data_IF_153362761921
#
_entry.id   IF_153362761921
#
_cell.length_a   1.000
_cell.length_b   1.000
_cell.length_c   1.000
_cell.angle_alpha   90.00
_cell.angle_beta   90.00
_cell.angle_gamma   90.00
#
_symmetry.space_group_name_H-M   'P 1'
#
loop_
_entity.id
_entity.type
_entity.pdbx_description
1 polymer ?
#
# COMPACT_ATOMS: atom_id res chain seq x y z
N UNK A 1 -7.89 -4.02 20.60
CA UNK A 1 -7.92 -5.50 19.90
C UNK A 1 -6.71 -5.59 20.28
N UNK A 2 -6.25 -6.85 20.31
CA UNK A 2 -4.67 -7.50 20.33
C UNK A 2 -4.59 -7.44 19.28
N UNK A 3 -3.15 -7.21 18.83
CA UNK A 3 -2.67 -7.27 17.71
C UNK A 3 -2.48 -8.33 17.12
N UNK A 4 -3.29 -9.25 16.61
CA UNK A 4 -3.63 -10.74 16.79
C UNK A 4 -3.08 -10.79 14.69
N UNK A 5 -2.60 -12.08 14.87
CA UNK A 5 -2.25 -12.26 13.32
C UNK A 5 -2.87 -12.65 12.90
N UNK A 6 -3.81 -11.79 11.73
CA UNK A 6 -4.49 -12.25 10.45
C UNK A 6 -4.18 -13.26 9.40
N UNK A 7 -3.20 -13.39 9.96
CA UNK A 7 -2.90 -14.27 8.12
C UNK A 7 -2.53 -15.95 9.09
N UNK A 8 -3.24 -16.86 8.65
CA UNK A 8 -1.99 -17.95 9.17
C UNK A 8 -1.42 -18.72 8.10
N UNK A 9 -0.28 -17.94 7.89
CA UNK A 9 0.59 -18.35 6.71
C UNK A 9 1.93 -17.89 7.69
N UNK A 10 3.13 -18.47 7.11
CA UNK A 10 4.26 -18.07 7.70
C UNK A 10 4.79 -17.46 6.40
N UNK A 11 5.62 -16.04 6.44
CA UNK A 11 5.83 -15.77 4.79
C UNK A 11 4.82 -15.50 3.96
N UNK A 12 3.85 -14.83 4.36
CA UNK A 12 2.70 -14.35 3.77
C UNK A 12 3.12 -13.81 2.64
N UNK A 13 3.10 -13.62 1.44
CA UNK A 13 3.10 -13.28 0.49
C UNK A 13 1.97 -12.04 -0.11
N UNK A 14 2.49 -11.12 -0.55
CA UNK A 14 1.06 -9.62 -0.93
C UNK A 14 2.04 -8.70 -1.94
N UNK A 15 1.31 -7.55 -1.86
CA UNK A 15 1.81 -6.53 -2.84
C UNK A 15 1.22 -5.33 -1.77
N UNK A 16 2.32 -4.13 -2.16
CA UNK A 16 2.24 -2.92 -2.15
C UNK A 16 0.48 -2.05 -2.73
N UNK A 17 0.65 -2.29 -4.16
CA UNK A 17 -0.69 -2.38 -4.56
C UNK A 17 -0.87 -1.70 -5.87
N UNK A 18 -0.39 -0.64 -6.58
CA UNK A 18 -0.47 -0.50 -7.71
C UNK A 18 0.19 -1.65 -8.86
N UNK A 19 -0.25 -1.44 -10.16
CA UNK A 19 0.28 -3.12 -10.53
C UNK A 19 0.21 -2.33 -12.64
N UNK A 20 0.61 -2.43 -13.26
CA UNK A 20 0.82 -2.13 -14.97
C UNK A 20 -0.55 -2.15 -15.29
N UNK A 21 -0.71 -0.67 -15.86
CA UNK A 21 -2.35 -0.76 -16.32
C UNK A 21 -2.32 -1.28 -18.12
N UNK A 22 -2.76 -2.20 -18.19
CA UNK A 22 -2.77 -2.78 -19.69
C UNK A 22 -4.10 -2.64 -19.96
N UNK A 23 -4.49 -1.60 -21.26
CA UNK A 23 -5.54 -1.37 -21.58
C UNK A 23 -6.22 -2.59 -22.56
N UNK A 24 -7.32 -2.86 -22.36
CA UNK A 24 -8.02 -4.28 -22.49
C UNK A 24 -8.89 -3.87 -23.82
N UNK A 25 -8.71 -4.57 -25.26
CA UNK A 25 -9.63 -4.48 -26.46
C UNK A 25 -11.21 -4.79 -26.17
N UNK A 26 -11.72 -4.73 -27.38
CA UNK A 26 -13.14 -5.62 -27.35
C UNK A 26 -13.98 -4.73 -27.04
N UNK A 27 -15.35 -5.08 -27.27
CA UNK A 27 -16.93 -4.88 -26.45
C UNK A 27 -16.50 -4.25 -25.30
N UNK A 28 -16.25 -4.73 -23.96
CA UNK A 28 -16.51 -4.44 -22.96
C UNK A 28 -15.91 -3.00 -22.37
N UNK A 29 -14.52 -3.02 -23.39
CA UNK A 29 -13.71 -1.60 -22.95
C UNK A 29 -14.53 -0.43 -23.42
N UNK A 30 -15.62 -0.31 -24.51
CA UNK A 30 -16.67 0.74 -24.85
C UNK A 30 -17.37 0.91 -23.37
N UNK A 31 -17.50 0.36 -22.50
CA UNK A 31 -18.29 0.94 -21.21
C UNK A 31 -17.57 1.13 -20.23
N UNK A 32 -16.41 0.38 -19.86
CA UNK A 32 -15.07 0.30 -18.58
C UNK A 32 -14.12 -0.04 -19.88
N UNK A 33 -13.21 1.28 -20.21
CA UNK A 33 -12.08 1.11 -20.71
C UNK A 33 -10.84 0.33 -19.76
N UNK A 34 -11.11 0.10 -18.31
CA UNK A 34 -10.17 -0.24 -17.44
C UNK A 34 -10.53 -0.92 -16.65
N UNK A 35 -12.00 -1.83 -16.60
CA UNK A 35 -12.04 -2.69 -16.28
C UNK A 35 -11.32 -4.47 -16.31
N UNK A 36 -10.94 -4.29 -17.68
CA UNK A 36 -10.13 -5.19 -18.14
C UNK A 36 -8.44 -5.33 -17.23
N UNK A 37 -8.02 -4.05 -17.05
CA UNK A 37 -6.69 -3.64 -16.01
C UNK A 37 -6.94 -4.13 -14.61
N UNK A 38 -8.14 -4.08 -14.17
CA UNK A 38 -8.36 -4.76 -13.27
C UNK A 38 -8.08 -6.60 -12.93
N UNK A 39 -8.69 -6.96 -14.37
CA UNK A 39 -8.76 -8.07 -14.48
C UNK A 39 -7.52 -9.16 -14.72
N UNK A 40 -7.05 -8.09 -15.50
CA UNK A 40 -5.47 -8.41 -15.39
C UNK A 40 -4.24 -8.50 -14.51
N UNK A 41 -4.89 -7.57 -13.68
CA UNK A 41 -4.07 -6.86 -11.99
C UNK A 41 -4.13 -8.50 -11.28
N UNK A 42 -5.47 -8.51 -11.22
CA UNK A 42 -6.14 -9.82 -10.27
C UNK A 42 -5.67 -11.24 -10.28
N UNK A 43 -5.73 -11.14 -12.10
CA UNK A 43 -5.23 -12.95 -12.52
C UNK A 43 -3.56 -12.92 -12.55
N UNK A 44 -2.95 -11.48 -12.88
CA UNK A 44 -1.67 -11.94 -12.66
C UNK A 44 -1.01 -12.08 -10.80
N UNK A 45 -1.91 -11.45 -10.17
CA UNK A 45 -1.20 -11.28 -8.96
C UNK A 45 -1.55 -13.07 -8.52
N UNK A 46 -2.51 -13.41 -8.57
CA UNK A 46 -3.05 -14.47 -8.33
C UNK A 46 -2.39 -15.88 -8.81
N UNK A 47 -2.18 -15.68 -10.28
CA UNK A 47 -1.41 -16.68 -11.40
C UNK A 47 0.49 -16.71 -11.00
N UNK A 48 0.84 -15.83 -10.06
CA UNK A 48 2.09 -15.13 -9.61
C UNK A 48 2.27 -16.19 -8.06
N UNK A 49 0.74 -16.28 -7.25
CA UNK A 49 1.14 -17.05 -5.85
C UNK A 49 1.03 -16.06 -5.14
N UNK A 50 0.54 -14.96 -5.13
CA UNK A 50 0.13 -14.01 -4.29
C UNK A 50 -1.13 -14.43 -2.91
N UNK A 51 -0.85 -14.28 -1.74
CA UNK A 51 -1.55 -14.51 -0.83
C UNK A 51 -2.82 -13.48 -0.71
N UNK A 52 -2.14 -12.56 -0.34
CA UNK A 52 -3.04 -11.10 -0.68
C UNK A 52 -3.17 -10.07 -1.49
N UNK A 53 -3.61 -10.47 -2.11
CA UNK A 53 -3.46 -9.77 -3.93
C UNK A 53 -4.33 -8.26 -3.07
N UNK A 54 -4.32 -7.07 -4.19
CA UNK A 54 -4.88 -5.91 -4.38
C UNK A 54 -5.60 -5.79 -5.89
N UNK A 55 -6.47 -5.20 -5.86
CA UNK A 55 -7.04 -4.73 -7.58
C UNK A 55 -6.13 -3.74 -8.58
N UNK A 56 -4.77 -3.64 -8.00
CA UNK A 56 -4.03 -3.19 -8.93
C UNK A 56 -4.23 -2.07 -8.95
N UNK A 57 -5.08 -0.69 -8.35
CA UNK A 57 -5.62 0.56 -8.30
C UNK A 57 -5.35 0.87 -9.59
N UNK A 58 -5.56 0.66 -10.77
CA UNK A 58 -5.20 1.16 -11.94
C UNK A 58 -6.32 2.17 -12.97
N UNK A 59 -6.59 2.89 -12.09
CA UNK A 59 -7.78 4.06 -12.57
C UNK A 59 -7.32 5.40 -12.71
N UNK A 60 -6.04 5.31 -12.07
CA UNK A 60 -5.14 6.49 -11.94
C UNK A 60 -4.37 6.62 -11.30
N UNK A 61 -3.19 7.65 -11.05
CA UNK A 61 -2.21 7.90 -10.33
C UNK A 61 -2.39 7.90 -8.59
N UNK A 62 -1.32 7.77 -7.43
CA UNK A 62 -1.98 8.05 -6.47
C UNK A 62 -2.32 8.92 -5.81
N UNK A 63 -2.30 9.84 -6.05
CA UNK A 63 -2.48 11.54 -5.56
C UNK A 63 -4.01 11.59 -6.54
N UNK A 64 -3.94 11.98 -8.04
CA UNK A 64 -5.11 12.03 -8.92
C UNK A 64 -6.42 11.54 -8.46
N UNK A 65 -6.30 9.44 -8.44
CA UNK A 65 -7.35 8.78 -8.49
C UNK A 65 -8.27 9.31 -7.09
N UNK A 66 -8.02 10.00 -6.01
CA UNK A 66 -8.44 10.57 -5.07
C UNK A 66 -9.25 11.89 -4.78
N UNK A 67 -8.05 12.57 -5.36
CA UNK A 67 -8.35 14.13 -5.02
C UNK A 67 -9.38 14.66 -6.24
N UNK A 68 -9.26 13.97 -7.54
CA UNK A 68 -10.58 14.14 -8.21
C UNK A 68 -11.55 13.97 -8.28
N UNK A 69 -12.23 13.40 -6.37
CA UNK A 69 -13.18 12.58 -6.48
C UNK A 69 -13.89 13.51 -5.37
N UNK A 70 -13.11 14.32 -4.98
CA UNK A 70 -13.35 15.21 -3.28
C UNK A 70 -13.42 16.57 -3.52
N UNK A 71 -14.88 17.08 -3.41
CA UNK A 71 -15.25 18.37 -2.99
C UNK A 71 -14.38 19.41 -2.61
N UNK A 72 -13.94 20.05 -3.01
CA UNK A 72 -13.04 21.35 -2.42
C UNK A 72 -11.62 21.35 -3.11
N UNK A 73 -11.59 20.37 -3.79
CA UNK A 73 -10.38 20.10 -5.01
C UNK A 73 -10.58 19.75 -6.19
N UNK A 74 -10.08 21.15 -6.84
CA UNK A 74 -10.26 20.76 -8.41
C UNK A 74 -8.59 20.69 -9.41
N UNK A 75 -8.89 19.80 -10.01
CA UNK A 75 -7.08 19.51 -10.84
C UNK A 75 -6.27 18.79 -9.71
N UNK A 76 -5.04 19.68 -8.95
CA UNK A 76 -4.60 19.43 -8.44
C UNK A 76 -4.12 21.01 -7.38
N UNK A 77 -5.61 21.51 -7.47
CA UNK A 77 -5.79 22.81 -6.80
C UNK A 77 -6.51 22.90 -5.47
N UNK A 78 -6.04 22.60 -3.71
CA UNK A 78 -7.41 22.82 -3.09
C UNK A 78 -7.74 24.28 -3.07
N UNK A 79 -9.27 24.71 -3.53
CA UNK A 79 -9.99 25.89 -3.82
C UNK A 79 -11.37 26.29 -3.32
N UNK A 80 -11.19 24.78 -2.05
CA UNK A 80 -12.57 24.93 -1.03
C UNK A 80 -12.41 23.55 0.26
N UNK A 81 -13.45 23.79 0.97
CA UNK A 81 -13.47 22.77 2.32
C UNK A 81 -13.52 22.20 1.14
N UNK A 82 -12.80 20.98 2.02
CA UNK A 82 -12.51 19.59 1.68
C UNK A 82 -13.86 18.56 2.15
N UNK A 83 -14.30 17.96 1.38
CA UNK A 83 -15.36 17.22 1.78
C UNK A 83 -15.14 15.85 1.12
N UNK A 84 -15.83 14.52 1.85
CA UNK A 84 -16.10 13.21 1.24
C UNK A 84 -16.51 13.60 -0.08
N UNK A 85 -15.89 12.10 -1.06
CA UNK A 85 -16.41 12.14 -2.27
C UNK A 85 -18.12 11.23 -1.97
N UNK A 86 -18.57 11.84 -2.78
CA UNK A 86 -20.27 11.52 -2.77
C UNK A 86 -20.80 9.68 -3.20
N UNK A 87 -19.48 8.98 -3.99
CA UNK A 87 -19.63 7.80 -3.46
C UNK A 87 -17.70 7.18 -3.44
N UNK A 88 -17.79 5.99 -3.22
CA UNK A 88 -16.81 4.94 -3.23
C UNK A 88 -16.36 5.62 -3.93
N UNK A 89 -14.40 5.56 -3.97
CA UNK A 89 -13.49 5.73 -5.23
C UNK A 89 -13.15 4.58 -5.91
N UNK A 90 -12.15 3.88 -4.91
CA UNK A 90 -12.20 2.38 -4.99
C UNK A 90 -13.04 1.02 -4.82
N UNK A 91 -13.85 1.02 -4.06
CA UNK A 91 -14.13 0.30 -3.64
C UNK A 91 -15.17 -0.95 -4.38
N UNK A 92 -15.48 -0.21 -5.72
CA UNK A 92 -15.85 -1.00 -6.66
C UNK A 92 -15.00 -1.96 -7.43
N UNK A 93 -13.99 -1.69 -7.90
CA UNK A 93 -12.81 -2.31 -8.05
C UNK A 93 -12.13 -3.41 -7.19
N UNK A 94 -12.09 -3.17 -6.21
CA UNK A 94 -11.79 -3.81 -4.71
C UNK A 94 -12.77 -5.11 -4.46
N UNK A 95 -14.24 -4.74 -4.61
CA UNK A 95 -15.45 -5.69 -4.40
C UNK A 95 -15.22 -6.78 -6.27
N UNK A 96 -14.79 -6.37 -7.04
CA UNK A 96 -14.49 -6.97 -8.07
C UNK A 96 -13.22 -7.76 -8.22
N UNK A 97 -12.31 -7.41 -7.08
CA UNK A 97 -10.90 -8.40 -7.03
C UNK A 97 -11.20 -8.93 -5.83
N UNK A 98 -12.18 -8.80 -5.18
CA UNK A 98 -12.76 -9.93 -3.66
C UNK A 98 -13.72 -11.02 -4.57
N UNK A 99 -14.29 -10.94 -5.38
CA UNK A 99 -15.43 -11.99 -6.18
C UNK A 99 -14.65 -12.54 -6.76
N UNK A 100 -13.08 -12.84 -7.10
CA UNK A 100 -11.67 -13.60 -7.71
C UNK A 100 -11.10 -14.34 -6.73
N UNK A 101 -10.89 -13.64 -5.71
CA UNK A 101 -10.15 -13.74 -4.76
C UNK A 101 -10.26 -13.62 -3.24
N UNK A 102 -9.96 -14.55 -2.64
CA UNK A 102 -10.87 -14.46 -0.96
C UNK A 102 -10.10 -13.55 0.10
N UNK A 103 -8.92 -12.98 -0.40
CA UNK A 103 -7.87 -12.29 0.73
C UNK A 103 -7.43 -11.19 0.01
N UNK A 104 -7.96 -10.03 0.21
CA UNK A 104 -7.39 -8.49 -0.66
C UNK A 104 -7.32 -7.78 0.11
N UNK A 105 -6.33 -6.43 -0.18
CA UNK A 105 -5.80 -5.24 0.40
C UNK A 105 -7.18 -3.87 -0.11
N UNK A 106 -7.75 -3.67 0.73
CA UNK A 106 -8.12 -1.97 0.64
C UNK A 106 -7.07 -1.27 0.47
N UNK A 107 -6.24 -0.27 -0.34
CA UNK A 107 -5.65 0.73 -0.33
C UNK A 107 -5.76 2.38 -0.43
N UNK A 108 -5.97 3.27 0.31
CA UNK A 108 -5.68 4.47 0.47
C UNK A 108 -4.06 5.07 0.11
N UNK A 109 -4.21 6.21 -0.55
CA UNK A 109 -3.40 6.97 -0.43
C UNK A 109 -3.58 8.18 0.49
N UNK A 110 -2.47 8.10 1.30
CA UNK A 110 -2.51 8.78 2.42
C UNK A 110 -2.57 10.26 2.95
N UNK A 111 -3.27 10.84 3.74
CA UNK A 111 -3.89 12.02 3.89
C UNK A 111 -2.33 13.05 3.57
N UNK A 112 -1.44 12.85 4.35
CA UNK A 112 -0.04 13.86 3.76
C UNK A 112 0.77 13.47 3.01
N UNK A 113 0.34 12.36 2.06
CA UNK A 113 1.40 12.38 0.74
C UNK A 113 0.16 13.17 -0.37
N UNK A 114 -1.04 13.05 0.04
CA UNK A 114 -2.06 13.81 -0.86
C UNK A 114 -2.45 15.34 -0.87
N UNK A 115 -1.77 16.00 0.59
CA UNK A 115 -1.43 17.20 0.69
C UNK A 115 -0.76 17.63 0.59
N UNK A 116 0.50 17.25 0.57
CA UNK A 116 1.75 17.55 -0.32
C UNK A 116 2.00 17.54 -1.60
N UNK A 117 1.03 16.77 -2.18
CA UNK A 117 0.53 16.46 -3.71
C UNK A 117 -0.46 17.50 -4.42
N UNK A 118 -0.67 18.15 -3.53
CA UNK A 118 -1.79 19.54 -3.80
C UNK A 118 -1.36 20.96 -4.13
N UNK A 119 -1.77 21.51 -4.35
CA UNK A 119 -1.41 23.07 -4.43
C UNK A 119 -2.57 23.76 -3.85
N UNK A 120 -1.99 24.78 -2.79
CA UNK A 120 -3.41 25.60 -1.84
C UNK A 120 -3.68 27.10 -2.41
N UNK A 121 -4.58 27.09 -2.93
CA UNK A 121 -5.55 28.41 -3.96
C UNK A 121 -6.32 28.79 -3.19
N UNK A 122 -7.08 28.39 -2.00
CA UNK A 122 -7.98 29.28 -1.08
C UNK A 122 -7.26 30.12 0.21
N UNK A 123 -7.54 30.84 0.84
CA UNK A 123 -7.73 31.20 2.44
C UNK A 123 -7.90 30.56 3.12
N UNK A 124 -8.47 29.42 3.34
CA UNK A 124 -8.95 28.68 4.04
C UNK A 124 -8.29 27.61 5.06
N UNK A 125 -6.84 27.53 4.33
CA UNK A 125 -5.83 26.57 4.81
C UNK A 125 -4.70 27.29 4.54
N UNK A 126 -3.99 27.50 5.96
CA UNK A 126 -2.83 27.91 6.16
C UNK A 126 -1.27 27.18 5.62
N UNK A 127 -1.19 25.73 5.64
CA UNK A 127 -0.46 24.54 5.07
C UNK A 127 -1.16 23.66 4.70
N UNK A 128 0.30 22.32 4.89
CA UNK A 128 0.00 21.03 4.10
C UNK A 128 -0.75 20.23 5.19
N UNK A 129 -0.58 20.96 6.45
CA UNK A 129 -1.07 20.04 7.81
C UNK A 129 -2.89 19.94 7.63
N UNK A 130 -2.97 21.49 7.87
CA UNK A 130 -4.90 21.88 7.82
C UNK A 130 -5.11 20.57 6.73
N UNK A 131 -4.69 20.65 5.43
CA UNK A 131 -5.18 20.26 4.16
C UNK A 131 -5.27 18.69 4.62
N UNK A 132 -3.91 18.06 5.21
CA UNK A 132 -4.06 16.92 5.56
C UNK A 132 -4.89 16.37 6.32
N UNK A 133 -5.00 17.12 7.16
CA UNK A 133 -6.58 16.73 8.55
C UNK A 133 -7.69 16.22 8.15
N UNK A 134 -8.11 17.36 7.25
CA UNK A 134 -9.51 17.80 6.43
C UNK A 134 -9.44 16.63 5.39
N UNK A 135 -8.38 16.06 4.93
CA UNK A 135 -8.55 14.99 4.11
C UNK A 135 -8.55 13.70 5.12
N UNK A 136 -7.89 13.51 6.22
CA UNK A 136 -7.84 12.07 6.86
C UNK A 136 -9.74 12.14 7.04
N UNK A 137 -10.33 13.38 7.33
CA UNK A 137 -11.96 13.01 7.54
C UNK A 137 -12.68 12.42 6.52
N UNK A 138 -12.18 12.95 5.05
CA UNK A 138 -13.05 12.62 3.97
C UNK A 138 -12.70 11.60 3.35
N UNK A 139 -10.90 10.91 3.62
CA UNK A 139 -11.30 9.26 3.43
C UNK A 139 -11.36 8.47 4.08
N UNK A 140 -12.08 9.10 5.73
CA UNK A 140 -12.65 7.76 6.85
C UNK A 140 -13.99 7.34 5.91
N UNK A 141 -14.71 7.83 5.10
CA UNK A 141 -15.99 7.47 3.85
C UNK A 141 -15.15 6.58 2.87
N UNK A 142 -14.40 6.62 2.23
CA UNK A 142 -13.55 5.74 1.30
C UNK A 142 -13.47 4.43 2.20
N UNK A 143 -12.52 4.32 3.18
CA UNK A 143 -12.24 3.69 4.81
C UNK A 143 -13.31 2.48 4.64
N UNK A 144 -14.04 3.11 5.16
CA UNK A 144 -15.52 2.57 5.65
C UNK A 144 -15.94 1.74 3.91
N UNK A 145 -16.45 2.19 3.30
CA UNK A 145 -16.76 1.39 1.92
C UNK A 145 -15.73 0.79 1.28
N UNK A 146 -14.58 0.37 1.78
CA UNK A 146 -13.45 -0.56 1.18
C UNK A 146 -14.12 -1.37 2.67
N UNK A 147 -13.45 -1.16 3.81
CA UNK A 147 -13.98 -2.36 4.50
C UNK A 147 -15.18 -3.27 4.46
N UNK A 148 -16.48 -2.51 4.02
CA UNK A 148 -17.46 -3.09 3.39
C UNK A 148 -17.67 -4.03 2.49
N UNK A 149 -16.32 -4.00 1.22
CA UNK A 149 -16.59 -5.08 0.71
C UNK A 149 -15.66 -6.55 1.14
N UNK A 150 -15.64 -5.98 2.49
CA UNK A 150 -15.09 -7.56 2.91
C UNK A 150 -13.66 -7.58 2.52
N UNK A 151 -12.70 -6.95 2.69
CA UNK A 151 -11.09 -6.42 2.84
C UNK A 151 -10.70 -7.26 4.14
N UNK A 152 -9.40 -8.26 3.88
CA UNK A 152 -8.55 -8.57 4.60
C UNK A 152 -7.74 -7.57 5.35
N UNK A 153 -6.99 -6.61 4.94
CA UNK A 153 -6.76 -5.40 5.69
C UNK A 153 -6.90 -3.58 5.10
N UNK A 154 -6.97 -2.98 5.16
CA UNK A 154 -6.81 -1.82 4.81
C UNK A 154 -5.34 -1.07 4.75
N UNK A 155 -4.49 -0.37 3.53
CA UNK A 155 -3.41 -0.09 3.81
C UNK A 155 -3.76 1.35 3.17
N UNK A 156 -2.48 2.32 3.63
CA UNK A 156 -2.75 3.76 4.02
C UNK A 156 -1.28 4.35 3.50
N UNK A 157 -1.18 4.64 2.13
CA UNK A 157 0.07 4.86 1.85
C UNK A 157 0.83 6.21 1.46
N UNK A 158 1.67 6.27 2.40
CA UNK A 158 2.59 7.53 3.16
C UNK A 158 3.52 7.62 2.35
N UNK A 159 4.46 7.50 1.66
CA UNK A 159 5.31 7.18 1.10
C UNK A 159 6.36 8.90 1.04
N UNK A 160 5.63 9.65 1.39
CA UNK A 160 5.81 11.06 1.57
C UNK A 160 7.05 11.47 3.45
N UNK A 161 5.96 10.15 4.26
CA UNK A 161 7.06 10.68 5.37
C UNK A 161 8.55 10.03 5.38
N UNK A 162 9.19 9.33 4.20
CA UNK A 162 10.72 8.87 4.76
C UNK A 162 11.38 10.33 4.13
N UNK A 163 10.72 11.13 3.27
CA UNK A 163 11.27 12.24 2.95
C UNK A 163 11.71 13.55 4.14
N UNK A 164 11.15 13.34 5.11
CA UNK A 164 11.63 13.79 6.12
C UNK A 164 10.56 15.76 6.67
N UNK A 165 10.16 15.84 4.81
CA UNK A 165 9.42 16.82 4.80
C UNK A 165 7.71 17.31 5.78
N UNK A 166 7.36 16.05 6.09
CA UNK A 166 6.24 16.22 6.87
C UNK A 166 6.11 16.45 8.13
N UNK A 167 4.74 17.27 8.62
CA UNK A 167 4.92 16.82 9.80
C UNK A 167 4.86 15.32 10.40
N UNK A 168 5.59 14.55 11.30
CA UNK A 168 4.94 13.28 11.81
C UNK A 168 4.27 13.32 12.64
N UNK A 169 3.96 14.21 13.52
CA UNK A 169 2.97 14.25 14.49
C UNK A 169 1.35 14.54 13.82
N UNK A 170 1.06 15.57 12.81
CA UNK A 170 0.11 15.63 12.11
C UNK A 170 -0.38 14.39 11.10
N UNK A 171 0.85 13.18 10.77
CA UNK A 171 0.44 12.50 9.86
C UNK A 171 0.21 11.20 10.80
N UNK A 172 0.59 11.28 12.01
CA UNK A 172 0.21 9.96 12.78
C UNK A 172 -1.29 10.19 13.30
N UNK A 173 -1.85 11.65 13.87
CA UNK A 173 -3.17 11.69 13.62
C UNK A 173 -3.87 11.65 12.83
N UNK A 174 -3.36 11.63 11.54
CA UNK A 174 -4.22 11.67 10.09
C UNK A 174 -4.05 9.80 9.70
N UNK A 175 -3.46 9.57 9.83
CA UNK A 175 -3.32 7.56 9.55
C UNK A 175 -4.06 6.95 10.76
N UNK A 176 -4.03 7.69 12.38
CA UNK A 176 -4.68 6.88 13.29
C UNK A 176 -6.55 6.94 13.08
N UNK A 177 -6.82 8.46 12.84
CA UNK A 177 -8.11 8.75 12.56
C UNK A 177 -8.73 7.90 11.76
N UNK A 178 -8.39 7.37 10.39
CA UNK A 178 -8.42 6.84 9.34
C UNK A 178 -8.09 4.83 9.94
N UNK A 179 -7.22 4.28 10.55
CA UNK A 179 -7.02 3.30 11.41
C UNK A 179 -8.18 2.69 12.48
N UNK A 180 -8.33 3.97 12.91
CA UNK A 180 -9.93 3.49 14.01
C UNK A 180 -11.17 3.33 13.63
N UNK A 181 -11.06 4.13 12.05
CA UNK A 181 -12.59 3.98 11.38
C UNK A 181 -13.19 2.26 11.39
N UNK A 182 -12.21 1.76 11.07
CA UNK A 182 -12.35 0.14 10.26
C UNK A 182 -12.07 -0.76 11.46
N UNK A 183 -12.34 -1.75 10.92
CA UNK A 183 -12.24 -3.36 12.57
C UNK A 183 -11.13 -4.01 11.66
N UNK A 184 -11.33 -4.19 10.70
CA UNK A 184 -10.11 -4.92 9.74
C UNK A 184 -8.49 -4.19 10.12
N UNK A 185 -7.65 -5.04 10.04
CA UNK A 185 -6.23 -4.54 10.33
C UNK A 185 -6.41 -3.77 9.61
N UNK A 186 -4.58 -2.60 9.90
CA UNK A 186 -4.55 -1.68 8.88
C UNK A 186 -2.87 -1.48 9.22
N UNK A 187 -2.28 -1.38 7.58
CA UNK A 187 -0.89 -1.28 7.32
C UNK A 187 -0.76 -0.01 6.69
N UNK A 188 0.45 0.52 7.49
CA UNK A 188 1.09 1.95 6.92
C UNK A 188 2.45 1.47 6.08
N UNK A 189 2.40 1.95 4.55
CA UNK A 189 3.54 2.00 3.60
C UNK A 189 4.03 3.10 3.41
N UNK A 190 5.62 2.99 3.84
CA UNK A 190 6.07 3.93 3.69
C UNK A 190 7.52 3.27 2.95
N UNK A 191 7.72 3.76 1.57
CA UNK A 191 8.99 2.99 1.12
C UNK A 191 10.13 4.61 1.19
N UNK A 192 11.22 4.39 0.80
CA UNK A 192 12.09 4.94 0.87
C UNK A 192 13.18 5.38 1.94
N UNK A 193 13.86 5.76 2.32
CA UNK A 193 15.08 5.81 3.34
C UNK A 193 14.30 5.79 4.75
N UNK A 194 14.75 5.21 5.44
CA UNK A 194 13.62 5.48 6.98
C UNK A 194 14.50 6.22 8.14
N UNK A 195 15.91 6.40 7.98
CA UNK A 195 16.99 6.77 8.85
C UNK A 195 16.25 7.81 9.82
N UNK A 196 16.07 8.76 9.55
CA UNK A 196 15.64 9.76 10.52
C UNK A 196 13.86 10.11 10.72
N UNK A 197 13.28 8.74 10.29
CA UNK A 197 11.84 8.82 10.76
C UNK A 197 11.02 7.64 10.97
N UNK A 198 11.65 6.79 10.87
CA UNK A 198 11.62 5.29 11.88
C UNK A 198 11.07 5.44 13.19
N UNK A 199 11.97 6.05 13.85
CA UNK A 199 11.46 5.99 15.50
C UNK A 199 10.07 6.44 15.90
N UNK A 200 9.80 7.97 15.09
CA UNK A 200 8.31 8.37 15.35
C UNK A 200 7.25 7.39 14.22
N UNK A 201 7.74 6.67 12.98
CA UNK A 201 6.22 5.68 11.94
C UNK A 201 6.67 4.81 13.43
N UNK A 202 7.30 4.08 13.82
CA UNK A 202 6.43 2.96 14.72
C UNK A 202 5.95 3.08 16.05
N UNK A 203 5.35 4.48 15.71
CA UNK A 203 4.71 4.84 17.05
C UNK A 203 3.08 4.88 16.67
N UNK A 204 3.09 4.82 15.16
CA UNK A 204 1.51 4.85 14.27
C UNK A 204 1.00 2.89 14.85
N UNK A 205 -0.43 3.91 15.58
CA UNK A 205 -0.95 3.01 15.79
C UNK A 205 -1.62 1.91 14.92
N UNK A 206 -0.77 1.00 13.95
CA UNK A 206 -1.54 0.48 13.34
C UNK A 206 -0.73 -1.10 13.42
N UNK A 207 -1.37 -2.16 12.69
CA UNK A 207 -1.02 -3.36 12.55
C UNK A 207 -0.06 -3.95 11.86
N UNK A 208 0.27 -3.31 11.14
CA UNK A 208 1.52 -3.45 9.45
C UNK A 208 1.70 -2.64 9.34
N UNK A 209 3.56 -2.46 9.72
CA UNK A 209 4.20 -1.62 9.26
C UNK A 209 4.90 -2.20 7.56
N UNK A 210 4.83 -1.75 6.65
CA UNK A 210 5.46 -1.87 5.46
C UNK A 210 6.69 -0.63 4.82
N UNK A 211 7.61 -1.75 4.13
CA UNK A 211 9.07 -1.16 3.80
C UNK A 211 9.90 -1.62 3.21
N UNK A 212 10.51 -0.62 2.61
CA UNK A 212 11.39 -0.94 1.78
C UNK A 212 13.06 -2.11 2.00
N UNK A 213 13.11 -2.54 1.90
CA UNK A 213 14.77 -3.07 2.12
C UNK A 213 16.07 -3.87 0.80
N UNK A 214 15.11 -4.10 -0.25
CA UNK A 214 15.92 -4.60 -1.56
C UNK A 214 16.66 -3.36 -1.65
N UNK A 215 16.08 -2.10 -2.27
CA UNK A 215 16.83 -0.56 -2.32
C UNK A 215 17.28 -0.34 -1.43
N UNK A 216 16.91 -0.08 -0.70
CA UNK A 216 16.85 0.68 0.97
C UNK A 216 17.76 -0.36 2.08
N UNK A 217 18.88 -1.39 1.52
CA UNK A 217 19.39 -2.30 2.60
C UNK A 217 19.68 -1.90 3.97
N UNK A 218 19.86 -0.60 4.41
CA UNK A 218 20.56 0.05 5.02
C UNK A 218 19.03 0.15 5.91
N UNK A 219 18.05 -0.13 5.98
CA UNK A 219 16.52 0.23 6.41
C UNK A 219 16.57 -1.09 7.54
N UNK A 220 17.01 -2.27 7.08
CA UNK A 220 17.10 -3.75 8.00
C UNK A 220 17.78 -3.88 9.22
N UNK A 221 19.31 -3.12 8.98
CA UNK A 221 20.20 -2.48 9.94
C UNK A 221 19.62 -1.76 11.27
N UNK A 222 18.69 -0.40 10.80
CA UNK A 222 18.65 0.51 11.59
C UNK A 222 17.45 -0.24 12.23
N UNK A 223 16.50 -1.14 11.68
CA UNK A 223 15.16 -1.54 12.19
C UNK A 223 15.58 -2.84 12.79
N UNK A 224 16.08 -3.77 12.53
CA UNK A 224 16.92 -5.01 13.68
C UNK A 224 17.02 -4.73 14.99
N UNK A 225 17.35 -3.51 15.35
CA UNK A 225 17.51 -2.66 16.44
C UNK A 225 16.53 -1.86 17.83
N UNK A 226 15.42 -2.42 17.13
CA UNK A 226 13.86 -2.15 17.43
C UNK A 226 12.80 -2.82 17.45
N UNK A 227 11.96 -2.44 18.82
CA UNK A 227 11.04 -3.35 18.45
C UNK A 227 9.74 -2.98 17.74
N UNK A 228 8.67 -3.96 17.26
CA UNK A 228 7.54 -3.91 16.63
C UNK A 228 6.73 -2.99 17.14
N UNK A 229 6.37 -3.86 18.78
CA UNK A 229 5.49 -3.58 19.67
C UNK A 229 4.46 -4.42 18.89
N UNK A 230 4.97 -5.68 19.05
CA UNK A 230 3.60 -6.60 18.46
C UNK A 230 2.92 -6.30 17.09
N UNK A 231 3.52 -5.40 15.99
CA UNK A 231 2.99 -5.17 15.01
C UNK A 231 3.60 -6.32 14.15
N UNK A 232 3.35 -6.86 13.00
CA UNK A 232 3.49 -7.47 11.44
C UNK A 232 4.06 -6.42 10.41
N UNK A 233 5.43 -6.76 9.47
CA UNK A 233 5.83 -6.30 8.78
C UNK A 233 5.58 -6.59 7.37
N UNK A 234 5.47 -5.64 6.83
CA UNK A 234 6.10 -6.06 5.60
C UNK A 234 7.13 -5.21 4.98
N UNK A 235 7.44 -6.57 4.51
CA UNK A 235 9.25 -7.05 3.75
C UNK A 235 9.50 -6.38 2.66
N UNK A 236 9.96 -5.08 1.98
CA UNK A 236 9.78 -5.17 0.76
C UNK A 236 11.18 -5.87 0.31
N UNK A 237 11.39 -7.15 -0.63
CA UNK A 237 11.99 -8.22 -0.98
C UNK A 237 12.47 -7.90 -2.20
N UNK A 238 12.12 -7.25 -3.12
CA UNK A 238 12.31 -6.69 -4.73
C UNK A 238 12.30 -5.33 -5.05
N UNK A 239 12.84 -5.19 -5.76
CA UNK A 239 13.39 -3.81 -6.32
C UNK A 239 12.43 -3.58 -7.52
N UNK A 240 11.19 -2.51 -6.64
CA UNK A 240 10.25 -1.93 -7.98
C UNK A 240 10.72 -0.90 -8.37
N UNK A 241 11.80 -0.45 -8.55
CA UNK A 241 12.42 0.99 -9.30
C UNK A 241 13.39 0.07 -10.58
N UNK A 242 13.25 -1.22 -10.68
CA UNK A 242 14.15 -1.71 -12.03
C UNK A 242 13.14 -2.74 -12.70
N UNK A 243 13.74 -2.26 -13.96
CA UNK A 243 12.65 -3.45 -15.24
C UNK A 243 13.23 -4.66 -14.91
N UNK A 244 14.59 -4.81 -14.04
CA UNK A 244 15.01 -6.03 -14.04
C UNK A 244 14.35 -7.19 -12.93
N UNK A 245 14.18 -8.19 -13.87
CA UNK A 245 13.82 -9.34 -12.69
C UNK A 245 14.87 -10.17 -12.01
N UNK A 246 14.75 -10.13 -10.66
CA UNK A 246 15.51 -10.39 -9.68
C UNK A 246 15.31 -12.63 -9.91
N UNK A 247 16.59 -12.60 -9.48
CA UNK A 247 15.99 -14.61 -9.50
C UNK A 247 15.74 -14.82 -8.22
N UNK A 248 15.02 -16.15 -8.05
CA UNK A 248 14.67 -17.13 -6.76
C UNK A 248 15.74 -16.83 -6.05
N UNK A 249 16.87 -17.32 -5.90
CA UNK A 249 18.27 -17.19 -5.21
C UNK A 249 18.50 -15.67 -4.24
N UNK A 250 18.46 -14.67 -5.49
CA UNK A 250 18.70 -13.43 -4.82
C UNK A 250 17.50 -12.97 -3.77
N UNK A 251 16.32 -13.15 -3.64
CA UNK A 251 15.12 -12.86 -2.97
C UNK A 251 15.05 -13.40 -2.03
N UNK A 252 15.47 -14.67 -2.29
CA UNK A 252 15.60 -15.98 -1.04
C UNK A 252 16.70 -15.50 0.00
N UNK A 253 18.24 -15.23 -0.65
CA UNK A 253 19.00 -14.21 0.44
C UNK A 253 18.84 -13.23 1.33
N UNK A 254 17.59 -12.25 0.71
CA UNK A 254 17.18 -11.16 0.94
C UNK A 254 16.05 -11.61 2.23
N UNK A 255 15.17 -12.06 2.21
CA UNK A 255 14.16 -13.19 2.78
C UNK A 255 14.79 -13.82 4.15
N UNK A 256 15.65 -14.30 3.88
CA UNK A 256 16.88 -15.34 4.67
C UNK A 256 17.10 -14.17 5.74
N UNK A 257 17.74 -13.29 5.27
CA UNK A 257 18.09 -11.98 6.18
C UNK A 257 17.28 -11.65 7.14
N UNK A 258 15.89 -11.06 6.24
CA UNK A 258 14.88 -10.78 7.66
C UNK A 258 14.49 -11.96 8.41
N UNK A 259 14.46 -13.15 8.42
CA UNK A 259 14.32 -14.19 9.64
C UNK A 259 15.32 -14.08 10.24
N UNK A 260 16.68 -13.78 10.07
CA UNK A 260 17.56 -13.92 11.05
C UNK A 260 17.34 -12.62 12.31
N UNK A 261 16.35 -11.92 11.72
CA UNK A 261 16.06 -10.51 12.56
C UNK A 261 14.46 -10.57 13.16
N UNK A 262 13.77 -11.31 12.18
CA UNK A 262 12.41 -11.08 12.10
C UNK A 262 11.85 -12.29 12.82
N UNK A 263 10.54 -12.71 13.95
CA UNK A 263 9.45 -14.08 13.66
C UNK A 263 8.85 -13.89 12.32
N UNK A 264 9.37 -15.34 11.61
CA UNK A 264 8.74 -15.65 10.43
C UNK A 264 7.62 -15.49 10.63
N UNK A 265 6.32 -15.66 11.47
CA UNK A 265 5.25 -15.59 11.45
C UNK A 265 4.65 -14.24 11.76
N UNK A 266 5.62 -12.95 11.61
CA UNK A 266 5.50 -11.56 11.88
C UNK A 266 5.49 -10.92 10.32
N UNK A 267 6.19 -11.60 9.47
CA UNK A 267 6.79 -10.99 8.09
C UNK A 267 5.45 -11.60 7.05
N UNK A 268 5.29 -10.44 5.96
CA UNK A 268 4.74 -10.32 5.11
C UNK A 268 5.51 -9.82 3.85
N UNK A 269 5.98 -10.98 2.85
CA UNK A 269 6.81 -10.41 1.85
C UNK A 269 5.85 -10.04 0.73
N UNK A 270 6.56 -8.87 0.15
CA UNK A 270 6.11 -8.02 -0.70
C UNK A 270 7.23 -7.03 -1.20
N UNK A 271 6.98 -6.71 -2.33
CA UNK A 271 8.47 -5.72 -3.02
C UNK A 271 8.17 -4.37 -2.48
N UNK A 272 9.29 -3.85 -2.52
CA UNK A 272 9.45 -2.55 -1.72
C UNK A 272 8.34 -1.33 -1.93
N UNK A 273 7.45 -1.13 -2.96
CA UNK A 273 6.61 -0.10 -3.97
C UNK A 273 5.69 -0.89 -5.06
N UNK A 274 4.45 -0.31 -5.34
CA UNK A 274 3.75 -0.33 -6.39
C UNK A 274 4.58 -0.52 -7.66
N UNK A 275 4.12 -1.48 -8.29
CA UNK A 275 4.92 -2.02 -9.47
C UNK A 275 3.98 -1.50 -10.60
N UNK A 276 3.20 -0.49 -10.40
CA UNK A 276 2.98 0.23 -12.08
C UNK A 276 3.44 0.85 -12.79
N UNK A 277 5.16 1.25 -12.20
CA UNK A 277 5.97 1.80 -13.55
C UNK A 277 6.75 0.72 -14.41
N UNK A 278 6.51 -0.33 -13.93
CA UNK A 278 6.93 -1.58 -14.99
C UNK A 278 6.25 -1.99 -15.99
N UNK A 279 7.10 -2.66 -16.89
CA UNK A 279 6.09 -3.65 -17.46
C UNK A 279 5.35 -4.64 -16.77
N UNK A 280 4.33 -5.11 -17.82
CA UNK A 280 3.38 -6.38 -17.09
C UNK A 280 4.29 -7.44 -17.04
N UNK A 281 5.01 -7.70 -18.27
CA UNK A 281 6.26 -9.19 -17.86
C UNK A 281 7.15 -8.70 -16.97
N UNK A 282 7.74 -7.64 -16.47
CA UNK A 282 8.57 -7.74 -15.30
C UNK A 282 8.09 -8.02 -13.99
N UNK A 283 7.02 -7.34 -13.85
CA UNK A 283 5.69 -6.97 -12.73
C UNK A 283 5.23 -8.36 -12.49
N UNK A 284 4.77 -9.17 -13.53
CA UNK A 284 4.66 -10.47 -13.39
C UNK A 284 6.04 -11.10 -12.77
N UNK A 285 6.77 -11.28 -13.84
CA UNK A 285 7.80 -12.55 -13.47
C UNK A 285 8.77 -11.70 -11.98
N UNK A 286 8.86 -10.53 -11.49
CA UNK A 286 8.85 -10.09 -10.21
C UNK A 286 7.85 -10.62 -8.83
N UNK A 287 6.78 -10.69 -9.40
CA UNK A 287 5.84 -11.38 -7.99
C UNK A 287 5.98 -13.22 -8.14
N UNK A 288 6.34 -13.44 -9.34
CA UNK A 288 6.30 -14.85 -9.07
C UNK A 288 7.52 -15.75 -8.32
N UNK A 289 9.04 -15.05 -9.27
CA UNK A 289 9.99 -15.16 -8.45
C UNK A 289 9.63 -14.90 -6.71
N UNK A 290 9.50 -13.80 -6.50
CA UNK A 290 9.18 -13.20 -4.63
C UNK A 290 8.44 -14.45 -4.16
N UNK A 291 7.09 -15.12 -4.83
CA UNK A 291 6.45 -16.26 -4.37
C UNK A 291 7.09 -17.61 -4.61
N UNK A 292 7.73 -17.59 -5.41
CA UNK A 292 8.76 -18.99 -5.49
C UNK A 292 9.86 -19.14 -3.89
N UNK A 293 10.41 -17.55 -4.17
CA UNK A 293 11.85 -17.42 -3.04
C UNK A 293 10.84 -17.59 -1.54
N UNK A 294 10.07 -16.85 -1.15
CA UNK A 294 8.89 -17.44 0.45
C UNK A 294 8.52 -19.00 0.50
N UNK A 295 8.43 -19.20 -0.90
CA UNK A 295 8.10 -20.64 -0.48
C UNK A 295 9.16 -21.83 -0.02
N UNK A 296 10.52 -21.66 -0.67
CA UNK A 296 11.68 -22.05 -0.64
C UNK A 296 12.20 -21.65 0.91
N UNK A 297 12.04 -20.60 1.49
CA UNK A 297 12.50 -19.98 2.78
C UNK A 297 11.70 -20.91 4.01
N UNK A 298 10.27 -20.66 3.60
CA UNK A 298 9.36 -21.19 4.49
C UNK A 298 9.38 -22.13 4.50
N UNK A 299 9.93 -23.73 3.30
CA UNK A 299 9.73 -25.06 3.35
C UNK A 299 11.38 -25.31 4.54
N UNK A 300 12.25 -24.81 4.53
CA UNK A 300 13.46 -24.66 5.00
C UNK A 300 13.11 -24.62 6.47
N UNK A 301 11.87 -23.61 7.11
CA UNK A 301 12.21 -23.51 8.42
C UNK A 301 11.14 -24.61 9.59
#
# INVERSE_FOLDING_TARGET
MSKAYFINKVLATTVVGSYPVVKAGGLKSLFDPLAGAVETAVTDQIGAGIDIISDGQVRGDMIGAFTSKLPGIREQEVIGKIQPAAAAITAADTKYARSKFPKIKGIITGPTTLAHGLHISTPMYRNKEEVALDLAAALVTEARALEATGITLLQIDEPILSTGIADLGIAKQTVEQIASSVRVPTCLHVCGNLGNVLDEILKFNVNVLDFEFSKNPQNLDILSRRDLDGKMLGYGCVDSSSETVETVPEIKKRIEKGVEYFDPKILLIDPDCGMRMRSRESAYWKLKNMCDAAKEVRIAL
#
